data_IF_875420394764
#
_entry.id   IF_875420394764
#
_cell.length_a   1.000
_cell.length_b   1.000
_cell.length_c   1.000
_cell.angle_alpha   90.00
_cell.angle_beta   90.00
_cell.angle_gamma   90.00
#
_symmetry.space_group_name_H-M   'P 1'
#
loop_
_entity.id
_entity.type
_entity.pdbx_description
1 polymer ?
#
# COMPACT_ATOMS: atom_id res chain seq x y z
N UNK A 1 -4.25 -29.17 22.77
CA UNK A 1 -5.03 -27.72 21.91
C UNK A 1 -4.82 -28.18 20.58
N UNK A 2 -6.24 -28.26 20.03
CA UNK A 2 -6.37 -28.68 18.69
C UNK A 2 -5.80 -27.37 17.60
N UNK A 3 -4.97 -27.74 17.06
CA UNK A 3 -4.89 -26.31 15.81
C UNK A 3 -5.73 -25.86 15.28
N UNK A 4 -6.35 -24.43 14.97
CA UNK A 4 -7.30 -24.09 14.46
C UNK A 4 -7.87 -24.37 13.26
N UNK A 5 -8.80 -24.89 12.79
CA UNK A 5 -9.33 -25.37 11.23
C UNK A 5 -9.31 -24.22 10.11
N UNK A 6 -8.16 -23.78 9.83
CA UNK A 6 -7.94 -22.92 8.29
C UNK A 6 -7.81 -23.59 6.98
N UNK A 7 -7.90 -22.75 6.12
CA UNK A 7 -7.92 -22.84 4.62
C UNK A 7 -6.62 -21.98 4.46
N UNK A 8 -5.47 -22.26 3.71
CA UNK A 8 -4.48 -21.83 3.85
C UNK A 8 -3.86 -21.77 2.13
N UNK A 9 -3.22 -21.19 1.61
CA UNK A 9 -2.33 -20.91 0.39
C UNK A 9 -1.51 -22.32 0.66
N UNK A 10 -1.41 -23.31 -0.08
CA UNK A 10 -0.01 -23.97 -0.06
C UNK A 10 0.99 -23.23 -1.23
N UNK A 11 2.24 -23.82 -0.73
CA UNK A 11 3.33 -23.16 -1.50
C UNK A 11 2.98 -22.53 -2.97
N UNK A 12 2.18 -23.43 -3.76
CA UNK A 12 2.35 -23.01 -5.13
C UNK A 12 1.64 -21.78 -5.15
N UNK A 13 0.38 -21.86 -4.34
CA UNK A 13 -0.94 -20.52 -4.03
C UNK A 13 0.14 -19.29 -3.95
N UNK A 14 0.96 -19.58 -2.35
CA UNK A 14 1.87 -18.42 -2.17
C UNK A 14 2.82 -17.54 -2.90
N UNK A 15 3.75 -18.81 -3.70
CA UNK A 15 4.47 -17.62 -4.46
C UNK A 15 3.55 -17.31 -5.79
N UNK A 16 2.58 -17.65 -6.30
CA UNK A 16 1.58 -16.99 -7.23
C UNK A 16 1.01 -15.83 -6.87
N UNK A 17 0.98 -15.28 -5.62
CA UNK A 17 0.44 -14.54 -4.89
C UNK A 17 1.52 -13.79 -4.55
N UNK A 18 2.15 -14.09 -4.04
CA UNK A 18 3.27 -12.91 -3.82
C UNK A 18 3.91 -12.53 -5.12
N UNK A 19 4.61 -13.28 -6.06
CA UNK A 19 4.92 -12.47 -7.53
C UNK A 19 3.32 -12.05 -8.09
N UNK A 20 2.19 -12.10 -7.52
CA UNK A 20 1.35 -10.76 -8.29
C UNK A 20 1.13 -9.35 -7.79
N UNK A 21 1.37 -10.00 -5.75
CA UNK A 21 1.74 -8.58 -4.82
C UNK A 21 3.01 -7.82 -5.37
N UNK A 22 4.27 -8.29 -5.71
CA UNK A 22 5.55 -7.78 -5.86
C UNK A 22 5.16 -6.95 -7.20
N UNK A 23 4.72 -7.29 -8.34
CA UNK A 23 4.68 -6.58 -9.10
C UNK A 23 3.15 -5.28 -9.21
N UNK A 24 2.51 -5.62 -7.85
CA UNK A 24 1.38 -4.58 -7.80
C UNK A 24 2.32 -3.23 -7.50
N UNK A 25 2.56 -3.76 -5.97
CA UNK A 25 3.78 -3.15 -5.26
C UNK A 25 4.88 -2.01 -5.96
N UNK A 26 5.13 -2.53 -6.96
CA UNK A 26 6.63 -1.99 -7.89
C UNK A 26 5.85 -1.24 -9.30
N UNK A 27 4.44 -1.53 -9.69
CA UNK A 27 4.07 -1.02 -10.50
C UNK A 27 3.75 0.43 -10.60
N UNK A 28 3.55 1.21 -11.48
CA UNK A 28 2.68 2.43 -11.27
C UNK A 28 1.63 2.66 -11.26
N UNK A 29 1.19 3.31 -10.51
CA UNK A 29 0.16 4.30 -9.72
C UNK A 29 -0.07 5.43 -9.89
N UNK A 30 -1.32 5.84 -10.56
CA UNK A 30 -1.71 7.59 -10.43
C UNK A 30 -1.47 8.17 -8.79
N UNK A 31 -0.90 8.85 -8.82
CA UNK A 31 -0.67 9.53 -7.26
C UNK A 31 -1.53 10.85 -7.75
N UNK A 32 -2.34 11.06 -7.32
CA UNK A 32 -3.26 12.51 -7.51
C UNK A 32 -2.75 13.65 -7.03
N UNK A 33 -2.09 13.64 -5.46
CA UNK A 33 -1.66 15.06 -4.75
C UNK A 33 -0.35 15.50 -5.34
N UNK A 34 0.59 15.23 -6.50
CA UNK A 34 1.18 15.34 -7.03
C UNK A 34 1.53 14.84 -8.51
N UNK A 35 0.12 14.81 -9.05
CA UNK A 35 0.08 14.72 -10.43
C UNK A 35 1.30 13.82 -10.79
N UNK A 36 1.26 12.63 -10.58
CA UNK A 36 2.76 11.87 -10.73
C UNK A 36 2.32 10.15 -10.78
N UNK A 37 2.34 9.22 -11.55
CA UNK A 37 3.00 8.37 -11.16
C UNK A 37 3.67 7.06 -10.63
N UNK A 38 3.49 7.21 -9.38
CA UNK A 38 4.38 6.20 -8.15
C UNK A 38 4.02 4.79 -7.78
N UNK A 39 4.99 4.43 -7.83
CA UNK A 39 5.21 2.84 -6.54
C UNK A 39 4.34 2.61 -5.72
N UNK A 40 3.55 1.82 -5.14
CA UNK A 40 2.65 2.00 -4.05
C UNK A 40 3.37 2.04 -2.82
N UNK A 41 5.05 1.50 -2.87
CA UNK A 41 5.95 1.19 -1.63
C UNK A 41 6.46 3.32 -1.49
N UNK A 42 6.32 3.71 -2.64
CA UNK A 42 6.57 5.02 -2.64
C UNK A 42 5.19 5.98 -2.12
N UNK A 43 3.81 5.53 -2.34
CA UNK A 43 2.96 6.38 -1.89
C UNK A 43 2.88 6.11 -0.90
N UNK A 44 2.86 4.70 0.03
CA UNK A 44 2.42 4.50 1.35
C UNK A 44 3.54 5.59 2.68
N UNK A 45 4.91 5.93 1.58
CA UNK A 45 5.81 6.97 2.37
C UNK A 45 5.01 7.76 2.56
N UNK A 46 4.98 8.21 1.38
CA UNK A 46 4.11 10.16 0.76
C UNK A 46 2.78 9.89 2.09
N UNK A 47 2.12 8.56 1.88
CA UNK A 47 0.78 9.14 2.93
C UNK A 47 1.51 9.05 4.50
N UNK A 48 2.18 8.31 4.63
CA UNK A 48 3.11 8.78 6.15
C UNK A 48 3.48 9.94 6.28
N UNK A 49 4.38 10.85 5.41
CA UNK A 49 4.55 12.05 5.59
C UNK A 49 3.73 12.78 5.53
N UNK A 50 2.46 12.86 4.72
CA UNK A 50 1.29 13.45 4.82
C UNK A 50 0.84 13.80 6.56
N UNK A 51 0.76 12.31 6.76
CA UNK A 51 -0.36 12.09 7.96
C UNK A 51 0.69 12.89 9.31
N UNK A 52 2.12 12.61 8.83
CA UNK A 52 2.94 13.30 9.97
C UNK A 52 2.56 14.89 9.71
N UNK A 53 2.96 15.56 8.57
CA UNK A 53 2.95 17.06 8.44
C UNK A 53 1.33 17.45 9.37
N UNK A 54 0.17 16.91 8.48
CA UNK A 54 -1.24 17.43 9.34
C UNK A 54 -0.77 17.15 10.97
N UNK A 55 -0.35 15.70 11.47
CA UNK A 55 0.06 15.95 13.44
C UNK A 55 0.91 16.94 13.58
N UNK A 56 1.78 17.32 13.08
CA UNK A 56 2.71 18.88 13.28
C UNK A 56 1.91 19.99 13.06
N UNK A 57 0.80 20.21 12.38
CA UNK A 57 0.24 21.70 12.04
C UNK A 57 1.22 21.75 10.99
N UNK A 58 1.60 21.54 9.95
CA UNK A 58 2.23 22.18 8.82
C UNK A 58 1.08 21.85 7.71
N UNK A 59 0.57 20.72 7.81
CA UNK A 59 -0.76 20.57 6.74
C UNK A 59 -1.96 20.92 7.63
N UNK A 60 -3.07 21.34 7.09
CA UNK A 60 -4.31 21.83 7.40
C UNK A 60 -5.07 20.50 7.15
N UNK A 61 -5.14 19.43 6.60
CA UNK A 61 -5.88 17.82 6.37
C UNK A 61 -5.10 16.92 6.15
N UNK A 62 -5.36 16.14 5.98
CA UNK A 62 -5.11 14.52 5.53
C UNK A 62 -6.15 14.18 4.19
N UNK A 63 -5.19 13.83 3.36
CA UNK A 63 -6.09 13.51 2.08
C UNK A 63 -5.72 12.35 1.97
N UNK A 64 -6.58 11.19 1.96
CA UNK A 64 -6.42 9.95 1.64
C UNK A 64 -5.90 9.31 0.27
N UNK A 65 -5.18 8.92 0.21
CA UNK A 65 -4.73 7.96 -1.34
C UNK A 65 -5.85 6.70 -1.63
N UNK A 66 -6.45 6.77 -2.56
CA UNK A 66 -7.91 6.22 -3.31
C UNK A 66 -7.19 6.10 -4.59
N UNK A 67 -6.88 4.97 -4.39
CA UNK A 67 -6.77 4.24 -6.14
C UNK A 67 -8.07 4.22 -7.13
N UNK A 68 -7.93 4.24 -8.00
CA UNK A 68 -8.95 4.61 -9.08
C UNK A 68 -8.86 3.41 -9.87
#
# INVERSE_FOLDING_TARGET
MSAPRGIWLGETGRRIFFRAWGRRLNGPHDYPPQERSLALEEIIRQQVLHFARVLLGEDREYEPYVPR
#
